data_IF_818726968194
#
_entry.id   IF_818726968194
#
_cell.length_a   1.000
_cell.length_b   1.000
_cell.length_c   1.000
_cell.angle_alpha   90.00
_cell.angle_beta   90.00
_cell.angle_gamma   90.00
#
_symmetry.space_group_name_H-M   'P 1'
#
loop_
_entity.id
_entity.type
_entity.pdbx_description
1 polymer ?
#
# COMPACT_ATOMS: atom_id res chain seq x y z
N UNK A 1 -37.21 -46.93 26.90
CA UNK A 1 -38.65 -45.88 26.12
C UNK A 1 -37.80 -44.54 26.85
N UNK A 2 -36.89 -44.03 27.42
CA UNK A 2 -36.44 -43.13 28.24
C UNK A 2 -34.86 -43.11 27.98
N UNK A 3 -34.26 -42.20 26.77
CA UNK A 3 -33.26 -41.43 26.58
C UNK A 3 -32.83 -40.50 25.38
N UNK A 4 -33.90 -39.90 24.57
CA UNK A 4 -33.84 -39.15 23.59
C UNK A 4 -34.03 -37.71 24.17
N UNK A 5 -34.43 -37.93 25.39
CA UNK A 5 -34.23 -36.54 25.98
C UNK A 5 -33.04 -35.90 26.64
N UNK A 6 -31.88 -36.55 26.54
CA UNK A 6 -30.57 -36.55 27.30
C UNK A 6 -29.98 -35.73 26.08
N UNK A 7 -29.82 -36.33 25.18
CA UNK A 7 -29.04 -36.32 23.57
C UNK A 7 -29.58 -35.42 22.68
N UNK A 8 -30.30 -34.32 23.61
CA UNK A 8 -31.19 -33.10 22.66
C UNK A 8 -30.68 -32.04 23.54
N UNK A 9 -30.93 -32.21 24.39
CA UNK A 9 -29.92 -31.12 25.62
C UNK A 9 -28.74 -31.07 25.27
N UNK A 10 -28.12 -32.13 25.20
CA UNK A 10 -26.54 -31.92 24.87
C UNK A 10 -26.24 -31.18 23.08
N UNK A 11 -26.85 -31.45 22.60
CA UNK A 11 -26.58 -30.73 20.95
C UNK A 11 -27.25 -29.60 21.34
N UNK A 12 -28.27 -29.05 21.66
CA UNK A 12 -28.09 -27.44 21.89
C UNK A 12 -27.44 -27.23 22.66
N UNK A 13 -26.35 -27.67 23.62
CA UNK A 13 -25.05 -27.23 24.28
C UNK A 13 -23.86 -27.24 23.29
N UNK A 14 -24.00 -28.51 22.74
CA UNK A 14 -22.39 -28.09 21.81
C UNK A 14 -22.45 -26.88 20.57
N UNK A 15 -24.29 -26.83 20.35
CA UNK A 15 -24.58 -25.81 19.09
C UNK A 15 -24.34 -24.63 19.84
N UNK A 16 -24.73 -23.79 20.99
CA UNK A 16 -24.58 -23.02 21.86
C UNK A 16 -22.59 -22.89 21.82
N UNK A 17 -21.99 -23.86 22.32
CA UNK A 17 -20.28 -23.67 21.93
C UNK A 17 -19.70 -23.26 20.59
N UNK A 18 -20.49 -24.17 19.36
CA UNK A 18 -19.96 -23.51 18.58
C UNK A 18 -19.99 -21.98 18.21
N UNK A 19 -21.07 -21.97 18.37
CA UNK A 19 -21.07 -19.84 17.98
C UNK A 19 -20.70 -19.54 19.04
N UNK A 20 -20.50 -19.53 19.70
CA UNK A 20 -19.49 -18.80 20.70
C UNK A 20 -18.12 -18.85 20.32
N UNK A 21 -17.45 -20.09 19.98
CA UNK A 21 -16.05 -19.97 19.70
C UNK A 21 -16.08 -19.69 18.06
N UNK A 22 -17.00 -19.78 17.37
CA UNK A 22 -17.12 -18.76 15.71
C UNK A 22 -16.98 -17.45 15.76
N UNK A 23 -17.53 -16.75 17.52
CA UNK A 23 -17.43 -15.55 18.08
C UNK A 23 -16.14 -14.78 17.84
N UNK A 24 -15.89 -15.73 18.99
CA UNK A 24 -14.18 -15.71 19.12
C UNK A 24 -13.00 -15.95 18.38
N UNK A 25 -13.45 -16.61 17.56
CA UNK A 25 -12.27 -16.59 16.38
C UNK A 25 -12.35 -15.09 15.68
N UNK A 26 -13.85 -14.93 14.72
CA UNK A 26 -14.09 -14.00 14.34
C UNK A 26 -13.06 -12.23 14.98
N UNK A 27 -13.38 -12.66 16.18
CA UNK A 27 -12.53 -11.28 17.04
C UNK A 27 -11.56 -11.36 17.05
N UNK A 28 -10.63 -12.51 17.01
CA UNK A 28 -9.30 -12.62 17.05
C UNK A 28 -8.59 -12.39 15.61
N UNK A 29 -9.29 -13.14 14.82
CA UNK A 29 -8.62 -12.43 13.13
C UNK A 29 -8.86 -10.99 13.30
N UNK A 30 -9.74 -10.14 13.29
CA UNK A 30 -9.70 -8.47 13.65
C UNK A 30 -9.06 -7.99 15.02
N UNK A 31 -8.70 -9.07 15.50
CA UNK A 31 -7.17 -8.36 16.49
C UNK A 31 -6.01 -8.57 15.93
N UNK A 32 -6.07 -9.84 14.93
CA UNK A 32 -4.61 -10.46 14.64
C UNK A 32 -4.12 -9.32 13.47
N UNK A 33 -5.48 -8.92 12.15
CA UNK A 33 -5.10 -8.16 11.05
C UNK A 33 -4.88 -6.54 11.64
N UNK A 34 -5.07 -6.28 12.88
CA UNK A 34 -4.86 -4.96 13.57
C UNK A 34 -3.59 -5.26 14.02
N UNK A 35 -2.92 -6.16 14.52
CA UNK A 35 -1.69 -6.21 15.10
C UNK A 35 -0.77 -6.57 13.69
N UNK A 36 -1.18 -7.22 12.82
CA UNK A 36 0.33 -7.39 11.92
C UNK A 36 0.00 -5.91 11.09
N UNK A 37 -1.15 -5.24 10.72
CA UNK A 37 -1.10 -3.74 10.58
C UNK A 37 -0.18 -2.76 11.47
N UNK A 38 -0.39 -2.82 12.55
CA UNK A 38 1.01 -2.37 13.56
C UNK A 38 2.37 -2.72 13.29
N UNK A 39 2.32 -4.09 12.87
CA UNK A 39 4.00 -4.46 12.61
C UNK A 39 4.68 -3.88 11.10
N UNK A 40 3.43 -3.72 10.64
CA UNK A 40 4.03 -3.44 9.03
C UNK A 40 4.69 -1.85 9.27
N UNK A 41 3.73 -1.45 9.73
CA UNK A 41 4.21 0.47 10.52
C UNK A 41 5.21 0.46 11.45
N UNK A 42 5.64 -0.82 11.86
CA UNK A 42 6.27 -0.41 12.71
C UNK A 42 8.22 -0.76 12.24
N UNK A 43 8.54 -1.62 10.96
CA UNK A 43 9.75 -1.24 10.58
C UNK A 43 10.11 0.41 9.99
N UNK A 44 8.96 0.88 9.59
CA UNK A 44 9.19 2.46 9.02
C UNK A 44 9.23 3.41 10.15
N UNK A 45 8.55 2.73 11.02
CA UNK A 45 8.38 3.67 12.53
C UNK A 45 9.93 3.71 13.05
N UNK A 46 10.50 2.48 13.41
CA UNK A 46 11.74 2.32 13.50
C UNK A 46 13.01 3.15 12.71
N UNK A 47 12.65 3.30 11.70
CA UNK A 47 13.44 3.76 10.43
C UNK A 47 13.49 5.51 10.60
N UNK A 48 12.37 6.01 11.43
CA UNK A 48 12.12 7.35 11.61
C UNK A 48 11.01 7.99 10.53
N UNK A 49 10.71 7.28 9.69
CA UNK A 49 9.45 7.39 8.82
C UNK A 49 8.24 8.27 9.50
N UNK A 50 7.49 9.33 9.37
CA UNK A 50 7.03 9.49 10.29
C UNK A 50 5.43 8.77 9.86
N UNK A 51 4.54 8.04 10.36
CA UNK A 51 3.26 7.31 10.44
C UNK A 51 2.52 8.01 9.51
N UNK A 52 2.30 9.26 9.28
CA UNK A 52 1.52 9.62 8.32
C UNK A 52 2.09 10.14 6.63
N UNK A 53 3.26 9.45 7.01
CA UNK A 53 4.06 9.93 5.75
C UNK A 53 3.95 8.15 5.00
N UNK A 54 3.83 7.01 5.65
CA UNK A 54 3.47 5.77 5.64
C UNK A 54 1.90 5.41 5.49
N UNK A 55 1.46 5.84 5.81
CA UNK A 55 -0.55 5.87 5.48
C UNK A 55 -0.63 6.20 4.03
N UNK A 56 0.50 7.87 4.14
CA UNK A 56 0.40 8.59 2.83
C UNK A 56 0.66 7.85 1.58
N UNK A 57 1.60 7.09 1.55
CA UNK A 57 2.40 5.59 0.44
C UNK A 57 1.10 4.72 0.49
N UNK A 58 0.40 4.27 1.34
CA UNK A 58 -0.35 2.73 1.17
C UNK A 58 -1.53 3.47 0.47
N UNK A 59 -2.21 4.75 0.55
CA UNK A 59 -3.09 5.38 -0.16
C UNK A 59 -2.79 6.06 -1.77
N UNK A 60 -1.69 5.16 -2.04
CA UNK A 60 -0.87 5.59 -3.19
C UNK A 60 -1.48 4.90 -4.61
N UNK A 61 -1.68 4.69 -5.95
CA UNK A 61 -1.96 3.53 -6.58
C UNK A 61 -0.58 3.53 -7.15
N UNK A 62 -0.72 2.20 -7.30
CA UNK A 62 0.99 2.17 -8.05
C UNK A 62 1.13 3.05 -9.46
N UNK A 63 0.45 3.81 -10.07
CA UNK A 63 1.19 4.63 -10.85
C UNK A 63 1.37 5.95 -10.30
N UNK A 64 0.84 6.34 -9.17
CA UNK A 64 1.46 7.30 -8.70
C UNK A 64 2.96 6.90 -7.77
N UNK A 65 3.13 5.68 -7.61
CA UNK A 65 4.29 5.53 -7.38
C UNK A 65 5.08 5.74 -7.99
N UNK A 66 5.27 4.73 -9.13
CA UNK A 66 5.52 4.88 -10.35
C UNK A 66 6.04 6.47 -10.86
N UNK A 67 4.58 7.21 -11.09
CA UNK A 67 5.60 9.03 -11.11
C UNK A 67 6.42 9.42 -10.52
N UNK A 68 6.28 9.21 -8.88
CA UNK A 68 6.40 9.82 -7.70
C UNK A 68 8.17 9.72 -7.65
N UNK A 69 8.75 8.46 -8.09
CA UNK A 69 10.06 8.17 -8.62
C UNK A 69 10.78 8.97 -9.04
N UNK A 70 9.92 9.11 -10.33
CA UNK A 70 10.36 9.50 -11.37
C UNK A 70 10.52 11.18 -11.06
N UNK A 71 9.16 12.11 -10.03
CA UNK A 71 9.13 13.31 -9.73
C UNK A 71 10.29 13.54 -8.90
N UNK A 72 10.75 12.75 -8.35
CA UNK A 72 12.48 12.64 -6.88
C UNK A 72 13.11 13.01 -7.80
N UNK A 73 13.45 12.25 -9.14
CA UNK A 73 14.48 12.33 -10.41
C UNK A 73 14.52 13.38 -11.40
N UNK A 74 13.66 14.72 -11.13
CA UNK A 74 13.30 16.03 -11.46
C UNK A 74 13.00 15.62 -12.81
N UNK A 75 12.20 14.88 -13.60
CA UNK A 75 11.33 14.60 -14.28
C UNK A 75 10.40 15.45 -14.23
N UNK A 76 10.24 16.13 -15.47
CA UNK A 76 8.82 16.71 -16.16
C UNK A 76 7.46 15.43 -16.55
N UNK A 77 6.62 16.37 -15.93
CA UNK A 77 4.98 15.64 -16.78
C UNK A 77 5.27 14.45 -18.09
N UNK A 78 5.92 15.69 -18.94
CA UNK A 78 5.59 15.43 -20.65
C UNK A 78 7.24 13.56 -20.54
N UNK A 79 7.92 13.83 -19.93
CA UNK A 79 8.85 13.28 -19.66
C UNK A 79 8.30 11.41 -19.30
N UNK A 80 7.52 12.20 -18.42
CA UNK A 80 7.06 11.02 -16.99
C UNK A 80 6.10 10.20 -18.33
N UNK A 81 5.02 10.94 -18.80
CA UNK A 81 4.13 10.42 -20.31
C UNK A 81 4.68 9.63 -21.28
N UNK A 82 6.06 10.35 -21.83
CA UNK A 82 6.82 9.49 -23.13
C UNK A 82 6.91 8.07 -21.98
N UNK A 83 7.59 8.21 -20.95
CA UNK A 83 8.33 7.14 -20.40
C UNK A 83 7.56 5.98 -19.75
N UNK A 84 6.15 6.36 -19.61
CA UNK A 84 4.81 5.41 -18.96
C UNK A 84 4.07 4.76 -20.41
N UNK A 85 4.11 5.78 -21.74
CA UNK A 85 3.26 5.76 -22.23
C UNK A 85 1.36 6.08 -22.52
N UNK A 86 1.87 7.26 -21.70
CA UNK A 86 0.33 7.62 -21.18
C UNK A 86 -0.10 9.33 -21.84
N UNK A 87 -0.89 9.63 -21.26
CA UNK A 87 -1.05 11.26 -21.89
C UNK A 87 -0.59 12.24 -20.38
N UNK A 88 -0.28 13.62 -20.73
CA UNK A 88 0.22 14.05 -19.90
C UNK A 88 -0.90 14.54 -18.80
N UNK A 89 -2.17 14.67 -19.33
CA UNK A 89 -2.86 14.76 -18.59
C UNK A 89 -2.93 13.95 -17.33
N UNK A 90 -3.12 12.52 -17.70
CA UNK A 90 -3.30 11.44 -16.22
C UNK A 90 -1.84 11.65 -15.66
N UNK A 91 -0.96 11.68 -16.05
CA UNK A 91 0.36 12.13 -15.07
C UNK A 91 -0.22 13.37 -14.31
N UNK A 92 -0.57 14.81 -14.79
CA UNK A 92 -0.72 15.58 -14.10
C UNK A 92 -1.88 15.37 -13.06
N UNK A 93 -2.84 14.67 -13.27
CA UNK A 93 -3.79 14.32 -12.52
C UNK A 93 -3.40 13.20 -11.06
N UNK A 94 -2.70 12.43 -11.38
CA UNK A 94 -1.33 11.68 -10.57
C UNK A 94 -0.72 12.72 -9.66
N UNK A 95 0.34 13.77 -10.14
CA UNK A 95 0.60 14.11 -9.50
C UNK A 95 -0.21 15.50 -8.68
N UNK A 96 -1.21 15.70 -8.89
CA UNK A 96 -2.27 16.79 -8.32
C UNK A 96 -2.64 15.61 -7.35
N UNK A 97 -3.16 14.42 -7.39
CA UNK A 97 -3.54 13.25 -6.65
C UNK A 97 -2.28 13.38 -5.43
N UNK A 98 -1.59 13.23 -5.89
CA UNK A 98 -0.13 13.20 -4.81
C UNK A 98 0.17 14.03 -3.87
N UNK A 99 0.26 15.27 -4.32
CA UNK A 99 0.14 16.72 -4.23
C UNK A 99 -0.86 17.06 -2.59
N UNK A 100 -2.32 16.27 -2.59
CA UNK A 100 -3.58 16.07 -2.56
C UNK A 100 -2.94 15.58 -0.88
N UNK A 101 -3.00 13.79 -1.20
CA UNK A 101 -2.85 12.85 -0.10
C UNK A 101 -1.45 13.32 0.81
N UNK A 102 -0.65 14.34 0.34
CA UNK A 102 0.64 14.73 1.22
C UNK A 102 0.77 16.27 1.87
N UNK A 103 -0.59 16.89 1.20
CA UNK A 103 -0.71 17.82 1.78
C UNK A 103 -0.37 18.99 1.88
N UNK A 104 1.12 18.84 0.12
CA UNK A 104 1.30 19.90 -0.15
C UNK A 104 1.18 20.85 -1.31
N UNK A 105 1.47 22.32 -1.28
CA UNK A 105 0.85 23.05 -2.81
C UNK A 105 1.63 22.72 -3.95
N UNK A 106 2.94 22.18 -4.19
CA UNK A 106 3.96 22.87 -4.88
C UNK A 106 4.99 20.93 -5.38
N UNK A 107 4.88 20.80 -6.29
CA UNK A 107 6.01 19.51 -6.89
C UNK A 107 7.63 19.68 -6.01
N UNK A 108 7.95 21.00 -6.16
CA UNK A 108 8.99 21.58 -5.58
C UNK A 108 9.19 20.79 -4.11
N UNK A 109 7.20 21.15 -3.39
CA UNK A 109 7.75 20.77 -1.72
C UNK A 109 7.44 19.40 -1.79
N UNK A 110 6.46 18.49 -2.59
CA UNK A 110 6.55 17.02 -2.92
C UNK A 110 7.95 16.63 -3.12
N UNK A 111 9.27 16.95 -3.86
CA UNK A 111 9.95 16.15 -3.81
C UNK A 111 10.98 16.56 -2.26
N UNK A 112 11.23 17.83 -1.96
CA UNK A 112 11.49 18.09 -0.67
C UNK A 112 11.09 17.13 0.42
N UNK A 113 9.55 17.03 0.33
CA UNK A 113 9.56 16.21 1.63
C UNK A 113 9.52 14.51 1.25
N UNK A 114 9.24 14.03 0.34
CA UNK A 114 9.39 12.88 -0.11
C UNK A 114 10.72 12.32 -0.38
N UNK A 115 11.89 12.77 -0.87
CA UNK A 115 13.22 12.65 -0.98
C UNK A 115 13.88 12.00 0.82
N UNK A 116 13.92 12.75 1.60
CA UNK A 116 14.27 11.99 2.84
C UNK A 116 13.40 10.66 3.49
N UNK A 117 12.34 10.76 3.20
CA UNK A 117 11.17 9.37 3.53
C UNK A 117 11.32 8.00 3.01
N UNK A 118 11.58 8.37 1.20
CA UNK A 118 12.22 7.71 0.47
C UNK A 118 13.48 6.79 0.63
N UNK A 119 14.22 7.58 1.08
CA UNK A 119 15.65 7.35 1.67
C UNK A 119 15.84 6.26 2.91
N UNK A 120 14.81 6.65 3.93
CA UNK A 120 14.32 6.18 5.04
C UNK A 120 13.74 4.74 5.23
N UNK A 121 12.43 4.68 4.08
CA UNK A 121 11.73 3.32 4.14
C UNK A 121 12.51 2.34 3.60
N UNK A 122 12.17 1.11 4.73
CA UNK A 122 12.92 0.06 3.99
C UNK A 122 12.13 -0.61 2.90
N UNK A 123 13.43 -0.98 1.80
CA UNK A 123 12.28 -1.89 0.29
C UNK A 123 11.26 -2.01 0.36
N UNK A 124 11.32 -3.37 1.45
CA UNK A 124 10.34 -4.66 1.52
C UNK A 124 9.00 -3.39 2.00
N UNK A 125 8.85 -2.66 2.68
CA UNK A 125 7.94 -2.10 3.28
C UNK A 125 7.02 -1.27 2.20
N UNK A 126 8.57 -0.28 1.34
CA UNK A 126 7.88 0.49 0.13
C UNK A 126 7.19 -0.34 -1.19
N UNK A 127 7.83 -1.62 -1.54
CA UNK A 127 7.11 -2.67 -2.31
C UNK A 127 5.76 -2.82 -1.72
N UNK A 128 5.71 -3.62 -0.63
CA UNK A 128 4.25 -3.50 -0.11
C UNK A 128 3.83 -2.23 -0.06
N UNK A 129 3.66 -0.69 0.43
CA UNK A 129 2.88 -0.10 0.48
C UNK A 129 2.46 0.40 -1.39
N UNK A 130 3.21 0.18 -2.60
CA UNK A 130 3.41 0.53 -3.91
C UNK A 130 2.13 -0.60 -4.55
N UNK A 131 2.10 -1.54 -4.10
CA UNK A 131 1.53 -2.96 -4.18
C UNK A 131 2.45 -3.54 -5.33
N UNK A 132 4.23 -3.85 -5.06
CA UNK A 132 4.70 -4.35 -5.88
C UNK A 132 5.74 -3.51 -6.43
N UNK A 133 5.57 -2.26 -6.40
CA UNK A 133 6.84 -1.49 -7.46
C UNK A 133 8.05 -1.37 -6.60
N UNK A 134 9.35 -1.71 -6.93
CA UNK A 134 10.58 -1.45 -6.21
C UNK A 134 10.90 -0.06 -5.75
N UNK A 135 11.30 0.51 -4.85
CA UNK A 135 11.67 1.15 -4.68
C UNK A 135 13.13 2.57 -5.20
N UNK A 136 13.77 1.37 -6.20
CA UNK A 136 14.35 1.77 -7.60
C UNK A 136 14.15 1.22 -8.43
N UNK A 137 13.02 1.20 -9.03
CA UNK A 137 12.07 0.87 -10.31
C UNK A 137 12.61 2.04 -11.27
N UNK A 138 12.46 3.58 -10.17
CA UNK A 138 12.83 4.47 -11.76
C UNK A 138 14.49 4.54 -12.40
N UNK A 139 15.39 3.48 -11.11
CA UNK A 139 17.04 3.87 -11.74
C UNK A 139 16.91 2.71 -12.59
N UNK A 140 16.31 1.57 -12.69
CA UNK A 140 16.22 0.26 -13.53
C UNK A 140 15.41 0.52 -14.25
N UNK A 141 14.39 1.03 -14.87
CA UNK A 141 13.30 1.29 -15.58
C UNK A 141 12.67 2.23 -16.14
N UNK A 142 12.96 3.30 -15.75
CA UNK A 142 12.49 4.47 -15.87
C UNK A 142 13.53 5.07 -17.05
N UNK A 143 14.75 4.76 -17.51
CA UNK A 143 15.60 5.23 -18.70
C UNK A 143 15.03 5.05 -19.83
N UNK A 144 13.92 3.85 -20.13
CA UNK A 144 13.40 3.82 -21.27
C UNK A 144 14.33 2.70 -22.10
N UNK A 145 13.85 1.91 -22.99
CA UNK A 145 14.92 0.96 -23.86
C UNK A 145 14.78 -0.54 -23.10
N UNK A 146 14.60 -0.23 -21.53
CA UNK A 146 14.82 -1.95 -20.43
C UNK A 146 12.70 -2.22 -20.98
N UNK A 147 12.74 -3.38 -20.89
CA UNK A 147 11.47 -3.64 -20.45
C UNK A 147 11.03 -3.99 -19.27
N UNK A 148 10.13 -3.11 -18.50
CA UNK A 148 9.31 -3.17 -17.57
C UNK A 148 8.49 -4.27 -16.94
N UNK A 149 9.56 -5.44 -16.39
CA UNK A 149 8.51 -6.27 -15.85
C UNK A 149 7.24 -5.62 -14.69
N UNK A 150 7.15 -4.80 -14.52
CA UNK A 150 6.32 -3.98 -13.05
C UNK A 150 5.22 -3.76 -14.02
N UNK A 151 5.56 -3.57 -15.42
CA UNK A 151 4.01 -2.53 -15.78
C UNK A 151 2.82 -2.83 -15.80
N UNK A 152 2.57 -4.18 -15.95
CA UNK A 152 0.88 -5.10 -15.28
C UNK A 152 0.66 -4.41 -14.07
N UNK A 153 1.11 -3.83 -13.25
CA UNK A 153 0.79 -3.31 -12.18
C UNK A 153 0.08 -2.35 -12.02
N UNK A 154 0.60 -1.22 -12.66
CA UNK A 154 0.63 0.28 -12.82
C UNK A 154 -0.48 0.44 -14.32
N UNK A 155 -0.03 -0.36 -14.94
CA UNK A 155 -1.12 -0.33 -16.21
C UNK A 155 -1.72 -1.90 -16.09
N UNK A 156 -2.80 -2.16 -15.86
CA UNK A 156 -3.48 -3.25 -16.12
C UNK A 156 -4.53 -3.31 -17.17
N UNK A 157 -3.86 -4.06 -18.38
CA UNK A 157 -5.18 -4.15 -19.57
C UNK A 157 -6.67 -4.12 -19.41
#
# INVERSE_FOLDING_TARGET
MTDSSNTDGELDSIESTLRELTTQLRKVDAKVDRLLGLYDALGSIAAGVPPRMVSALHAMTPAEHVALQMVLDNRSNHEIAVCLEVDEAEVKAWVDSMLRKLEVGQRRDLRQLMTPVLAKIPAAEYEKASGGIPKDWNDKYGVGGIPDPFRRIYRPE
#
